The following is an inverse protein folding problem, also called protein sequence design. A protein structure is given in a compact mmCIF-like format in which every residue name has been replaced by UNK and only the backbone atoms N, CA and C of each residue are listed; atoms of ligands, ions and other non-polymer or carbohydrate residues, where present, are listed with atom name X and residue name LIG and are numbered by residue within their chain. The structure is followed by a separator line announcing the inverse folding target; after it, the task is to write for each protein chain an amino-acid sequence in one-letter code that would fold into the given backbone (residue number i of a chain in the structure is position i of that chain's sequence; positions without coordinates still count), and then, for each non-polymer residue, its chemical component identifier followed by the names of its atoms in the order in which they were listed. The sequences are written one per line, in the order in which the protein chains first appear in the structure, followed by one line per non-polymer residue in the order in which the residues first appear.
data_IF_705133229206
#
_entry.id   IF_705133229206
#
_cell.length_a   1.000
_cell.length_b   1.000
_cell.length_c   1.000
_cell.angle_alpha   90.00
_cell.angle_beta   90.00
_cell.angle_gamma   90.00
#
_symmetry.space_group_name_H-M   'P 1'
#
loop_
_entity.id
_entity.type
_entity.pdbx_description
1 polymer ?
#
# COMPACT_ATOMS: atom_id res chain seq x y z
N UNK A 1 4.65 -3.58 21.28
CA UNK A 1 5.66 -3.84 20.19
C UNK A 1 5.77 -3.22 19.15
N UNK A 2 4.60 -2.92 18.33
CA UNK A 2 4.47 -2.56 17.12
C UNK A 2 4.32 -1.16 16.70
N UNK A 3 3.97 -0.60 17.63
CA UNK A 3 4.56 1.33 17.22
C UNK A 3 5.65 1.40 17.18
N UNK A 4 6.53 0.87 17.11
CA UNK A 4 8.01 0.93 16.97
C UNK A 4 8.07 0.84 15.24
N UNK A 5 7.51 0.40 14.35
CA UNK A 5 7.34 -0.20 13.23
C UNK A 5 7.21 0.99 12.37
N UNK A 6 6.40 1.55 12.48
CA UNK A 6 6.18 2.97 10.98
C UNK A 6 7.20 4.18 12.03
N UNK A 7 7.51 4.09 13.25
CA UNK A 7 8.04 5.54 13.98
C UNK A 7 9.93 5.16 13.15
N UNK A 8 9.88 3.89 13.50
CA UNK A 8 11.20 3.53 13.39
C UNK A 8 11.51 3.69 11.73
N UNK A 9 10.38 3.01 10.62
CA UNK A 9 10.66 3.81 9.17
C UNK A 9 10.99 5.10 8.93
N UNK A 10 10.86 6.28 9.65
CA UNK A 10 10.83 7.61 9.29
C UNK A 10 12.87 7.87 10.52
N UNK A 11 12.98 6.47 10.98
CA UNK A 11 13.89 7.20 11.72
C UNK A 11 15.19 6.79 10.94
N UNK A 12 15.28 5.53 10.54
CA UNK A 12 16.34 4.69 10.23
C UNK A 12 16.47 4.58 8.46
N UNK A 13 16.16 5.75 7.79
CA UNK A 13 16.23 6.14 6.09
C UNK A 13 17.42 7.17 6.18
N UNK A 14 18.73 6.91 6.93
CA UNK A 14 19.74 7.66 7.23
C UNK A 14 21.19 7.08 6.42
N UNK A 15 20.93 6.29 5.77
CA UNK A 15 21.54 5.67 4.73
C UNK A 15 20.85 5.07 3.35
N UNK A 16 22.01 5.53 2.27
CA UNK A 16 22.40 6.09 0.85
C UNK A 16 20.92 4.55 0.59
N UNK A 17 20.13 5.67 -0.35
CA UNK A 17 18.91 4.76 -1.12
C UNK A 17 19.56 4.22 -2.29
N UNK A 18 20.66 4.89 -2.77
CA UNK A 18 21.06 4.94 -4.07
C UNK A 18 22.57 4.40 -4.33
N UNK A 19 22.72 3.26 -3.25
CA UNK A 19 23.90 2.35 -3.79
C UNK A 19 23.88 1.96 -4.89
N UNK A 20 25.41 0.91 -5.13
CA UNK A 20 25.16 0.28 -6.42
C UNK A 20 24.14 -0.90 -6.46
N UNK A 21 23.41 -1.73 -4.93
CA UNK A 21 22.36 -2.51 -5.37
C UNK A 21 20.80 -2.04 -5.51
N UNK A 22 20.49 -3.29 -6.38
CA UNK A 22 19.30 -2.90 -7.09
C UNK A 22 18.25 -2.59 -6.12
N UNK A 23 17.14 -1.77 -6.07
CA UNK A 23 15.94 -1.24 -5.24
C UNK A 23 14.81 -1.47 -5.85
N UNK A 24 13.36 -1.77 -5.03
CA UNK A 24 12.20 -1.77 -5.44
C UNK A 24 11.48 -0.72 -4.49
N UNK A 25 11.06 0.98 -5.22
CA UNK A 25 10.15 2.00 -4.63
C UNK A 25 9.17 1.41 -4.63
N UNK A 26 8.48 1.79 -3.41
CA UNK A 26 7.01 2.02 -2.77
C UNK A 26 6.18 2.54 -2.92
N UNK A 27 5.23 3.06 -3.76
CA UNK A 27 4.42 4.18 -3.59
C UNK A 27 3.17 3.73 -3.15
N UNK A 28 1.87 4.85 -2.69
CA UNK A 28 0.75 4.17 -2.66
C UNK A 28 -0.32 5.12 -3.39
N UNK A 29 -0.18 6.64 -3.17
CA UNK A 29 -1.12 7.38 -3.61
C UNK A 29 -0.04 8.73 -4.57
N UNK A 30 -0.79 9.74 -5.71
CA UNK A 30 -0.18 10.79 -6.07
C UNK A 30 -1.33 11.54 -6.35
N UNK A 31 -1.45 12.38 -5.71
CA UNK A 31 -2.43 13.75 -5.43
C UNK A 31 -1.96 14.90 -3.83
N UNK A 32 -3.02 15.81 -4.16
CA UNK A 32 -2.94 16.35 -2.88
C UNK A 32 -4.20 16.10 -2.16
N UNK A 33 -3.65 15.09 -0.70
CA UNK A 33 -4.89 14.71 0.00
C UNK A 33 -4.44 15.18 1.30
N UNK A 34 -5.63 15.83 1.70
CA UNK A 34 -5.73 16.79 2.76
C UNK A 34 -5.33 16.04 4.05
N UNK A 35 -5.94 14.98 4.58
CA UNK A 35 -5.92 14.35 5.55
C UNK A 35 -5.03 12.70 5.31
N UNK A 36 -4.18 12.41 5.57
CA UNK A 36 -3.13 11.63 5.07
C UNK A 36 -2.05 11.05 6.59
N UNK A 37 -2.66 10.13 7.73
CA UNK A 37 -2.43 10.44 8.50
C UNK A 37 -1.18 8.88 8.74
N UNK A 38 -0.99 8.84 7.50
CA UNK A 38 -0.03 7.69 7.19
C UNK A 38 1.32 7.83 6.69
N UNK A 39 1.07 9.28 5.73
CA UNK A 39 1.75 9.75 4.46
C UNK A 39 1.99 8.85 3.40
N UNK A 40 1.20 8.37 2.90
CA UNK A 40 1.16 7.88 1.33
C UNK A 40 0.92 8.33 0.38
N UNK A 41 0.64 9.62 0.23
CA UNK A 41 0.49 10.31 -0.83
C UNK A 41 1.80 11.38 -1.11
N UNK A 42 2.18 11.24 -2.25
CA UNK A 42 2.90 12.00 -2.60
C UNK A 42 2.36 13.08 -3.81
N UNK A 43 2.60 14.46 -3.75
CA UNK A 43 2.09 15.52 -4.53
C UNK A 43 2.64 15.16 -6.00
N UNK A 44 2.07 15.53 -6.95
CA UNK A 44 1.67 15.24 -8.37
C UNK A 44 3.42 15.56 -8.76
N UNK A 45 3.55 17.04 -8.62
CA UNK A 45 4.80 17.87 -9.03
C UNK A 45 6.05 16.95 -8.62
N UNK A 46 5.86 16.68 -7.21
CA UNK A 46 6.87 15.77 -7.23
C UNK A 46 7.15 14.67 -7.16
N UNK A 47 6.04 13.81 -7.61
CA UNK A 47 6.33 12.63 -8.38
C UNK A 47 6.88 12.12 -9.79
N UNK A 48 6.13 13.09 -10.64
CA UNK A 48 7.34 13.40 -11.73
C UNK A 48 8.65 14.18 -11.53
N UNK A 49 9.02 14.77 -10.93
CA UNK A 49 10.43 14.61 -10.35
C UNK A 49 11.25 14.18 -9.72
N UNK A 50 10.61 12.98 -9.01
CA UNK A 50 10.87 11.79 -8.01
C UNK A 50 11.31 11.06 -9.49
N UNK A 51 10.50 10.52 -10.10
CA UNK A 51 10.60 9.97 -11.14
C UNK A 51 11.73 10.13 -12.39
N UNK A 52 11.40 11.38 -12.84
CA UNK A 52 12.51 11.83 -13.72
C UNK A 52 14.04 11.75 -13.03
N UNK A 53 14.35 12.27 -11.73
CA UNK A 53 15.80 12.09 -10.92
C UNK A 53 15.94 10.39 -10.86
N UNK A 54 15.04 9.40 -10.85
CA UNK A 54 16.00 8.30 -10.75
C UNK A 54 15.58 7.62 -12.27
N UNK A 55 14.92 7.66 -12.98
CA UNK A 55 15.79 7.33 -14.64
C UNK A 55 17.03 7.98 -14.82
N UNK A 56 17.37 9.44 -14.78
CA UNK A 56 18.67 9.89 -14.87
C UNK A 56 19.79 9.16 -14.15
N UNK A 57 19.48 8.58 -12.86
CA UNK A 57 20.53 7.92 -12.02
C UNK A 57 20.70 6.34 -11.84
N UNK A 58 19.32 5.51 -12.48
CA UNK A 58 19.29 4.37 -12.34
C UNK A 58 18.43 3.75 -13.98
N UNK A 59 18.78 2.69 -13.94
CA UNK A 59 17.80 1.76 -14.76
C UNK A 59 16.41 1.46 -14.44
N UNK A 60 15.25 1.90 -14.94
CA UNK A 60 14.21 1.58 -14.62
C UNK A 60 13.66 0.48 -14.61
N UNK A 61 13.31 -0.92 -14.51
CA UNK A 61 12.72 -2.34 -15.09
C UNK A 61 11.42 -2.73 -14.46
N UNK A 62 10.85 -3.58 -15.41
CA UNK A 62 9.61 -4.16 -14.36
C UNK A 62 10.11 -5.35 -13.54
N UNK A 63 9.15 -5.16 -12.19
CA UNK A 63 9.13 -5.79 -11.02
C UNK A 63 9.84 -7.17 -11.19
N UNK A 64 9.74 -8.12 -12.38
CA UNK A 64 9.66 -9.24 -12.58
C UNK A 64 11.21 -9.70 -13.15
N UNK A 65 11.75 -8.39 -14.41
CA UNK A 65 13.07 -8.43 -14.59
C UNK A 65 14.00 -8.24 -13.90
N UNK A 66 13.93 -7.33 -12.73
CA UNK A 66 14.74 -7.03 -11.86
C UNK A 66 15.51 -8.25 -11.17
N UNK A 67 14.85 -9.47 -11.05
CA UNK A 67 15.27 -10.63 -10.42
C UNK A 67 15.81 -11.01 -11.26
N UNK A 68 15.57 -11.41 -12.84
CA UNK A 68 15.99 -12.29 -13.68
C UNK A 68 17.57 -11.60 -14.14
N UNK A 69 17.75 -10.14 -14.46
CA UNK A 69 18.68 -9.06 -14.76
C UNK A 69 19.87 -9.53 -13.82
N UNK A 70 19.47 -9.13 -12.49
CA UNK A 70 20.54 -9.46 -10.89
C UNK A 70 20.92 -11.13 -11.22
N UNK A 71 19.85 -11.60 -11.15
CA UNK A 71 20.39 -13.22 -10.93
C UNK A 71 21.83 -13.87 -12.62
N UNK A 72 20.97 -12.96 -13.65
CA UNK A 72 21.96 -13.31 -15.39
C UNK A 72 23.41 -12.32 -15.00
N UNK A 73 23.47 -11.56 -14.15
CA UNK A 73 24.42 -10.41 -13.96
C UNK A 73 24.32 -10.06 -15.80
N UNK A 74 23.14 -9.73 -16.14
CA UNK A 74 22.98 -8.74 -16.95
C UNK A 74 23.83 -7.25 -16.96
N UNK A 75 24.72 -6.97 -18.07
CA UNK A 75 25.23 -5.53 -17.82
C UNK A 75 23.91 -4.35 -18.32
N UNK A 76 24.67 -3.66 -16.83
CA UNK A 76 23.85 -2.52 -16.77
C UNK A 76 24.52 -1.12 -16.52
N UNK A 77 24.36 0.01 -17.34
CA UNK A 77 25.19 0.95 -17.19
C UNK A 77 24.79 2.06 -15.88
N UNK A 78 23.70 1.76 -15.24
CA UNK A 78 23.31 2.06 -14.10
C UNK A 78 22.61 0.84 -13.00
N UNK A 79 22.61 0.91 -11.92
CA UNK A 79 22.08 0.13 -11.01
C UNK A 79 20.69 0.37 -11.42
N UNK A 80 19.95 -0.94 -11.48
CA UNK A 80 18.64 -1.32 -11.25
C UNK A 80 17.72 -0.43 -10.14
N UNK A 81 16.20 -0.36 -10.49
CA UNK A 81 15.28 0.11 -10.04
C UNK A 81 14.09 -0.41 -10.21
N UNK A 82 13.03 -1.01 -9.28
CA UNK A 82 11.63 -0.79 -9.92
C UNK A 82 10.29 -0.18 -9.10
N UNK A 83 9.25 0.09 -10.33
CA UNK A 83 8.73 1.18 -9.32
C UNK A 83 7.05 -0.02 -8.73
N UNK A 84 6.71 0.45 -7.69
CA UNK A 84 5.43 -0.28 -7.64
C UNK A 84 4.82 0.79 -6.87
N UNK A 85 3.68 0.32 -6.56
CA UNK A 85 2.20 1.24 -6.02
C UNK A 85 1.17 -0.34 -5.78
N UNK A 86 1.02 0.44 -4.13
CA UNK A 86 -0.18 -0.78 -3.42
C UNK A 86 -1.33 -0.05 -3.74
N UNK A 87 -2.32 -0.83 -3.27
CA UNK A 87 -3.73 -0.73 -2.81
C UNK A 87 -4.74 -0.67 -4.10
N UNK A 88 -4.48 0.34 -4.88
CA UNK A 88 -5.13 0.71 -6.02
C UNK A 88 -5.89 1.62 -6.11
N UNK A 89 -5.75 2.89 -5.62
CA UNK A 89 -6.35 4.21 -5.15
C UNK A 89 -6.63 4.83 -6.68
N UNK A 90 -7.52 5.16 -6.71
CA UNK A 90 -7.79 5.98 -8.52
C UNK A 90 -6.65 7.09 -8.84
N UNK A 91 -6.38 7.99 -7.58
CA UNK A 91 -5.44 8.82 -8.07
C UNK A 91 -3.52 8.64 -8.94
N UNK A 92 -3.67 6.78 -9.00
CA UNK A 92 -2.76 6.22 -9.37
C UNK A 92 -2.77 6.61 -10.73
N UNK A 93 -4.19 6.14 -11.21
CA UNK A 93 -4.60 6.08 -12.60
C UNK A 93 -4.91 7.20 -13.05
N UNK A 94 -5.51 8.28 -12.25
CA UNK A 94 -5.53 9.59 -12.73
C UNK A 94 -4.18 10.65 -12.73
N UNK A 95 -3.28 10.39 -12.26
CA UNK A 95 -2.15 11.35 -11.71
C UNK A 95 -0.81 10.67 -11.90
N UNK A 96 -0.58 9.31 -11.83
CA UNK A 96 0.46 8.99 -11.71
C UNK A 96 1.03 8.10 -12.93
N UNK A 97 -0.47 7.44 -13.73
CA UNK A 97 -0.32 6.95 -15.19
C UNK A 97 0.30 7.98 -16.26
N UNK A 98 -0.22 8.63 -16.64
CA UNK A 98 0.53 9.62 -17.29
C UNK A 98 1.73 10.21 -17.33
N UNK A 99 2.22 10.52 -16.18
CA UNK A 99 3.57 10.89 -16.17
C UNK A 99 4.52 9.37 -16.31
N UNK A 100 4.14 8.18 -15.90
CA UNK A 100 4.42 7.27 -15.92
C UNK A 100 4.91 6.96 -17.79
N UNK A 101 3.76 7.00 -18.36
CA UNK A 101 3.90 6.90 -19.86
C UNK A 101 4.65 7.69 -20.58
N UNK A 102 4.45 9.23 -20.03
CA UNK A 102 5.40 9.97 -20.27
C UNK A 102 6.46 9.91 -20.58
N UNK A 103 7.16 9.56 -19.34
CA UNK A 103 8.47 9.37 -19.20
C UNK A 103 8.96 7.89 -19.24
N UNK A 104 8.05 6.82 -19.78
CA UNK A 104 8.48 5.80 -20.61
C UNK A 104 8.74 4.67 -19.29
N UNK A 105 8.26 4.86 -17.82
CA UNK A 105 9.20 4.29 -16.60
C UNK A 105 7.86 2.95 -16.34
N UNK A 106 8.20 1.64 -15.97
CA UNK A 106 7.21 0.85 -15.90
C UNK A 106 7.28 0.71 -14.62
N UNK A 107 6.38 0.34 -14.33
CA UNK A 107 5.24 0.01 -12.77
C UNK A 107 4.89 -0.91 -13.01
N UNK A 108 4.90 -1.94 -11.18
CA UNK A 108 3.37 -2.85 -10.95
C UNK A 108 2.80 -2.13 -10.27
N UNK A 109 1.34 -2.10 -10.29
CA UNK A 109 0.48 -2.15 -9.37
C UNK A 109 -0.05 -3.24 -8.74
N UNK A 110 0.12 -3.53 -7.46
CA UNK A 110 -0.54 -4.44 -6.18
C UNK A 110 -1.87 -4.01 -6.28
N UNK A 111 -3.18 -4.61 -6.29
CA UNK A 111 -4.60 -4.43 -6.23
C UNK A 111 -5.14 -4.89 -5.15
N UNK A 112 -5.87 -4.54 -4.25
CA UNK A 112 -6.71 -5.15 -3.08
C UNK A 112 -8.44 -5.18 -3.95
N UNK A 113 -8.46 -6.49 -4.13
CA UNK A 113 -9.55 -6.68 -5.13
C UNK A 113 -11.06 -6.36 -4.79
N UNK A 114 -11.06 -6.45 -3.58
CA UNK A 114 -12.51 -6.49 -3.34
C UNK A 114 -13.13 -5.01 -2.79
N UNK A 115 -12.36 -3.72 -3.11
CA UNK A 115 -12.64 -2.26 -3.09
C UNK A 115 -12.82 -1.66 -4.26
N UNK A 116 -12.28 -2.73 -5.76
CA UNK A 116 -12.15 -2.25 -6.72
C UNK A 116 -13.50 -1.87 -7.24
N UNK A 117 -14.03 -1.27 -7.75
CA UNK A 117 -15.40 -0.40 -8.26
C UNK A 117 -16.47 -0.52 -7.06
N UNK A 118 -16.06 -0.01 -5.80
CA UNK A 118 -16.77 -0.36 -4.57
C UNK A 118 -17.65 1.35 -4.59
N UNK A 119 -18.63 1.56 -3.88
CA UNK A 119 -19.18 2.88 -3.20
C UNK A 119 -18.71 2.82 -1.91
N UNK A 120 -17.52 2.93 -1.69
CA UNK A 120 -16.60 3.11 -0.22
C UNK A 120 -15.30 3.33 -0.64
N UNK A 121 -14.82 3.78 0.60
CA UNK A 121 -13.41 4.14 0.69
C UNK A 121 -12.68 2.99 1.04
N UNK A 122 -11.16 2.83 0.82
CA UNK A 122 -10.31 2.05 2.41
C UNK A 122 -10.75 2.13 3.55
N UNK A 123 -10.74 1.03 4.19
CA UNK A 123 -11.43 0.93 5.44
C UNK A 123 -10.43 2.02 6.79
N UNK A 124 -9.26 2.27 6.15
CA UNK A 124 -8.42 3.13 6.94
C UNK A 124 -8.79 4.80 6.65
N UNK A 125 -9.24 4.69 5.83
CA UNK A 125 -9.16 6.11 5.01
C UNK A 125 -10.69 6.79 5.35
N UNK A 126 -11.81 5.59 5.95
CA UNK A 126 -13.40 5.55 6.76
C UNK A 126 -12.80 5.97 8.38
N UNK A 127 -12.09 5.56 8.51
CA UNK A 127 -12.00 5.29 10.11
C UNK A 127 -10.63 7.37 10.18
N UNK A 128 -10.05 7.23 9.33
CA UNK A 128 -9.27 8.72 9.42
C UNK A 128 -10.91 10.01 9.09
N UNK A 129 -11.45 9.92 8.29
CA UNK A 129 -12.60 10.73 8.04
C UNK A 129 -13.53 10.99 9.03
N UNK A 130 -13.93 9.76 9.80
CA UNK A 130 -14.33 9.85 11.10
C UNK A 130 -13.91 10.24 12.39
N UNK A 131 -12.66 10.29 12.40
CA UNK A 131 -11.76 10.73 13.58
C UNK A 131 -11.39 12.05 13.22
N UNK A 132 -10.55 11.97 12.37
CA UNK A 132 -9.77 12.88 11.64
C UNK A 132 -10.14 14.30 11.28
N UNK A 133 -11.27 14.14 10.50
CA UNK A 133 -12.48 15.35 9.25
C UNK A 133 -13.49 15.63 10.16
N UNK A 134 -14.44 14.53 11.00
CA UNK A 134 -15.16 14.48 11.41
C UNK A 134 -15.25 16.01 12.65
N UNK A 135 -16.58 16.78 12.93
CA UNK A 135 -15.91 17.83 13.75
C UNK A 135 -16.94 17.55 15.11
N UNK A 136 -18.04 17.07 14.76
CA UNK A 136 -18.92 16.58 16.32
C UNK A 136 -18.73 15.08 16.18
N UNK A 137 -18.21 14.95 17.37
CA UNK A 137 -18.47 13.16 17.48
C UNK A 137 -19.24 13.09 18.85
N UNK A 138 -19.71 11.94 19.57
CA UNK A 138 -19.67 11.52 20.71
C UNK A 138 -18.77 11.76 21.64
N UNK A 139 -19.28 12.25 23.06
CA UNK A 139 -17.85 12.52 24.28
C UNK A 139 -17.21 11.01 24.24
N UNK A 140 -17.58 10.33 24.20
CA UNK A 140 -17.10 8.77 23.98
C UNK A 140 -17.72 7.67 22.85
N UNK A 141 -16.64 6.53 22.42
CA UNK A 141 -16.97 5.41 21.61
C UNK A 141 -17.05 4.39 22.49
N UNK A 142 -18.10 3.33 22.17
CA UNK A 142 -17.59 1.72 22.50
C UNK A 142 -17.66 1.35 21.40
N UNK A 143 -16.62 0.26 21.32
CA UNK A 143 -16.70 -0.97 19.93
C UNK A 143 -16.52 -2.05 21.07
N UNK A 144 -17.73 -3.42 20.97
CA UNK A 144 -17.17 -4.73 21.30
C UNK A 144 -16.20 -5.29 20.17
N UNK A 145 -15.68 -5.66 20.19
CA UNK A 145 -14.22 -5.84 19.28
C UNK A 145 -14.01 -7.58 20.48
N UNK A 146 -14.60 -8.50 19.22
CA UNK A 146 -14.48 -9.71 19.49
C UNK A 146 -14.94 -10.28 20.93
N UNK A 147 -16.25 -9.85 21.75
CA UNK A 147 -16.57 -10.10 22.97
C UNK A 147 -15.78 -8.75 23.71
N UNK A 148 -15.15 -8.28 23.21
CA UNK A 148 -14.49 -7.25 24.48
C UNK A 148 -14.52 -5.76 24.16
N UNK A 149 -15.29 -5.07 25.18
CA UNK A 149 -15.54 -4.30 25.18
C UNK A 149 -14.74 -3.25 25.15
N UNK A 150 -14.30 -2.23 24.06
CA UNK A 150 -13.25 -1.01 24.01
C UNK A 150 -13.78 0.14 24.20
N UNK A 151 -13.52 1.19 25.46
CA UNK A 151 -14.14 2.64 25.52
C UNK A 151 -13.38 3.71 25.01
N UNK A 152 -13.37 4.69 23.93
CA UNK A 152 -12.75 5.67 24.02
C UNK A 152 -13.39 7.07 24.42
N UNK A 153 -12.34 7.70 25.41
CA UNK A 153 -13.11 9.32 25.62
C UNK A 153 -12.49 10.31 24.39
N UNK A 154 -13.63 10.74 23.52
CA UNK A 154 -13.49 11.18 22.15
C UNK A 154 -13.03 12.53 22.75
N UNK A 155 -11.51 13.27 22.30
CA UNK A 155 -11.19 14.56 22.77
C UNK A 155 -11.71 15.83 21.49
N UNK A 156 -11.87 16.46 21.66
CA UNK A 156 -12.81 17.81 21.48
C UNK A 156 -12.07 17.87 20.00
N UNK A 157 -12.41 18.39 18.93
CA UNK A 157 -12.07 18.86 17.77
C UNK A 157 -11.02 19.28 17.24
N UNK A 158 -10.82 20.74 18.07
CA UNK A 158 -9.24 21.58 18.50
C UNK A 158 -8.43 20.49 18.96
N UNK A 159 -8.21 19.55 19.43
CA UNK A 159 -7.01 18.70 19.94
C UNK A 159 -6.76 17.58 18.73
N UNK A 160 -5.89 17.99 17.95
CA UNK A 160 -5.62 17.18 17.01
C UNK A 160 -4.70 15.96 17.28
N UNK A 161 -4.24 16.24 18.05
CA UNK A 161 -2.96 15.36 19.13
C UNK A 161 -3.84 14.13 19.58
N UNK A 162 -4.69 14.65 20.00
CA UNK A 162 -5.51 13.37 20.84
C UNK A 162 -6.67 12.48 19.65
N UNK A 163 -6.96 13.50 18.71
CA UNK A 163 -7.52 12.79 17.64
C UNK A 163 -6.68 11.84 17.13
N UNK A 164 -5.73 11.81 17.03
CA UNK A 164 -4.34 11.01 16.00
C UNK A 164 -4.52 9.78 16.79
N UNK A 165 -4.33 10.65 18.31
CA UNK A 165 -4.59 8.97 19.16
C UNK A 165 -5.01 8.33 19.65
N UNK A 166 -6.92 8.50 19.57
CA UNK A 166 -7.31 7.38 19.37
C UNK A 166 -7.74 6.68 17.67
N UNK A 167 -7.58 7.58 16.83
CA UNK A 167 -7.46 7.16 15.28
C UNK A 167 -6.84 5.89 15.12
N UNK A 168 -5.54 5.48 15.70
CA UNK A 168 -4.34 5.10 15.43
C UNK A 168 -4.66 3.49 16.57
N UNK A 169 -5.17 3.85 17.89
CA UNK A 169 -5.76 2.96 18.74
C UNK A 169 -6.89 2.12 18.11
N UNK A 170 -7.74 3.02 17.45
CA UNK A 170 -9.14 2.61 17.04
C UNK A 170 -8.65 1.41 15.72
N UNK A 171 -7.58 2.17 14.43
CA UNK A 171 -7.09 1.63 14.03
C UNK A 171 -6.21 0.42 14.15
N UNK A 172 -5.52 0.23 14.92
CA UNK A 172 -4.55 -1.17 15.17
C UNK A 172 -5.77 -2.01 16.11
N UNK A 173 -6.83 -2.21 16.54
CA UNK A 173 -8.32 -2.95 16.54
C UNK A 173 -8.68 -3.73 15.54
N UNK A 174 -8.95 -2.52 14.53
CA UNK A 174 -9.39 -3.26 13.13
C UNK A 174 -8.79 -3.72 12.35
N UNK A 175 -7.20 -3.52 12.50
CA UNK A 175 -6.26 -4.08 11.38
C UNK A 175 -6.32 -5.30 11.51
N UNK A 176 -6.50 -6.04 12.46
CA UNK A 176 -6.39 -7.29 12.97
C UNK A 176 -7.84 -8.49 13.24
N UNK A 177 -8.64 -7.63 12.57
CA UNK A 177 -9.81 -8.62 12.47
C UNK A 177 -10.20 -9.24 11.52
N UNK A 178 -10.86 -10.10 11.12
CA UNK A 178 -11.84 -10.47 10.02
C UNK A 178 -12.50 -9.87 8.98
N UNK A 179 -12.79 -9.78 7.76
CA UNK A 179 -13.27 -8.68 7.08
C UNK A 179 -14.80 -8.35 8.10
N UNK A 180 -15.59 -9.22 7.99
CA UNK A 180 -17.08 -9.24 8.09
C UNK A 180 -16.98 -8.72 9.78
N UNK A 181 -16.11 -8.83 10.58
CA UNK A 181 -16.34 -8.14 11.90
C UNK A 181 -15.86 -6.55 11.72
N UNK A 182 -14.90 -6.17 11.17
CA UNK A 182 -14.30 -5.32 10.67
C UNK A 182 -15.45 -4.32 9.81
N UNK A 183 -15.87 -4.84 8.85
CA UNK A 183 -17.21 -4.52 8.41
C UNK A 183 -18.30 -4.07 8.69
N UNK A 184 -18.58 -4.67 9.90
CA UNK A 184 -19.76 -4.45 10.55
C UNK A 184 -19.34 -3.14 11.90
N UNK A 185 -18.30 -2.99 13.02
CA UNK A 185 -18.06 -2.13 13.41
C UNK A 185 -17.59 -0.41 12.82
N UNK A 186 -17.40 -0.63 11.20
CA UNK A 186 -17.22 0.33 10.15
C UNK A 186 -18.74 0.91 10.21
N UNK A 187 -19.98 0.17 9.65
CA UNK A 187 -21.52 1.00 9.86
C UNK A 187 -21.65 1.11 10.98
N UNK A 188 -21.03 0.55 12.30
CA UNK A 188 -21.86 1.40 13.44
C UNK A 188 -20.67 2.29 13.67
N UNK A 189 -19.00 2.83 13.21
CA UNK A 189 -18.70 3.91 13.71
C UNK A 189 -19.39 5.09 12.53
N UNK A 190 -19.96 4.63 11.57
CA UNK A 190 -20.31 5.35 10.38
C UNK A 190 -21.75 5.87 11.50
N UNK A 191 -22.54 5.37 11.64
CA UNK A 191 -24.02 5.64 12.50
C UNK A 191 -23.70 6.50 13.36
N UNK A 192 -23.27 5.46 14.54
CA UNK A 192 -22.75 7.01 15.59
C UNK A 192 -22.29 8.45 15.37
N UNK A 193 -21.29 8.25 14.49
CA UNK A 193 -20.65 9.89 13.88
C UNK A 193 -21.40 10.32 12.92
N UNK A 194 -22.75 9.94 12.50
CA UNK A 194 -23.46 10.31 11.25
C UNK A 194 -22.42 11.09 10.54
N UNK A 195 -21.34 10.11 10.18
CA UNK A 195 -20.21 10.33 8.97
C UNK A 195 -20.75 9.43 7.42
N UNK A 196 -20.99 10.37 6.70
CA UNK A 196 -21.25 9.37 5.59
C UNK A 196 -19.73 8.56 5.06
N UNK A 197 -20.15 7.58 4.78
CA UNK A 197 -19.13 6.49 4.25
C UNK A 197 -19.16 6.33 3.03
N UNK A 198 -19.58 6.90 2.02
CA UNK A 198 -19.93 6.82 0.40
C UNK A 198 -18.30 7.17 0.38
N UNK A 199 -17.76 6.50 -0.75
CA UNK A 199 -16.55 7.00 -1.60
C UNK A 199 -16.53 8.53 -1.96
N UNK A 200 -15.22 9.10 -1.65
CA UNK A 200 -15.08 10.39 -1.83
C UNK A 200 -14.27 10.37 -3.04
N UNK A 201 -14.26 11.50 -4.43
CA UNK A 201 -13.51 11.18 -5.54
C UNK A 201 -12.15 10.62 -5.20
N UNK A 202 -11.79 11.71 -4.11
CA UNK A 202 -9.94 11.51 -3.68
C UNK A 202 -9.56 10.79 -3.04
N UNK A 203 -10.60 9.36 -2.76
CA UNK A 203 -10.15 8.52 -1.76
C UNK A 203 -10.47 7.18 -2.39
N UNK A 204 -11.25 7.20 -3.62
CA UNK A 204 -11.91 6.05 -4.00
C UNK A 204 -10.61 5.04 -4.82
N UNK A 205 -11.06 4.08 -4.89
CA UNK A 205 -10.54 2.81 -5.31
C UNK A 205 -10.39 3.38 -7.01
N UNK A 206 -9.76 2.30 -7.88
CA UNK A 206 -10.34 2.42 -8.99
C UNK A 206 -11.57 1.58 -9.28
N UNK A 207 -12.19 2.11 -11.07
CA UNK A 207 -13.24 0.69 -10.71
C UNK A 207 -12.43 -0.01 -12.01
N UNK A 208 -13.23 -1.35 -12.23
CA UNK A 208 -12.64 -2.17 -13.10
C UNK A 208 -12.34 -2.13 -14.61
N UNK A 209 -12.83 -0.98 -15.38
CA UNK A 209 -12.67 -0.56 -16.40
C UNK A 209 -11.52 -0.02 -16.32
N UNK A 210 -10.86 1.21 -14.91
CA UNK A 210 -10.11 1.70 -14.84
C UNK A 210 -8.41 0.66 -14.97
N UNK A 211 -8.61 -0.09 -13.55
CA UNK A 211 -7.68 -1.36 -13.88
C UNK A 211 -7.18 -1.97 -15.15
N UNK A 212 -8.49 -2.25 -15.55
CA UNK A 212 -7.83 -2.81 -17.34
C UNK A 212 -6.83 -1.55 -18.78
N UNK A 213 -8.02 -0.60 -18.51
CA UNK A 213 -7.29 0.75 -19.15
C UNK A 213 -5.56 0.91 -18.44
N UNK A 214 -5.39 0.96 -17.26
CA UNK A 214 -3.73 1.00 -16.55
C UNK A 214 -2.98 -0.04 -17.16
N UNK A 215 -3.55 -1.15 -17.55
CA UNK A 215 -2.52 -2.22 -17.21
C UNK A 215 -2.28 -2.16 -18.87
N UNK A 216 -1.59 -1.72 -19.36
CA UNK A 216 -0.91 -1.62 -20.53
C UNK A 216 0.18 -2.01 -21.08
N UNK A 217 1.03 -3.09 -20.31
CA UNK A 217 2.24 -3.43 -20.44
C UNK A 217 3.33 -2.75 -20.16
N UNK A 218 3.55 -1.59 -19.42
CA UNK A 218 4.16 -0.70 -19.16
C UNK A 218 3.95 -0.85 -17.93
N UNK A 219 2.69 -0.47 -17.45
CA UNK A 219 1.97 -0.90 -16.06
C UNK A 219 1.20 -2.46 -15.84
N UNK A 220 2.00 -2.87 -15.20
CA UNK A 220 1.73 -4.45 -14.80
C UNK A 220 0.85 -4.78 -13.56
N UNK A 221 0.08 -5.91 -13.51
CA UNK A 221 -0.87 -5.72 -12.27
C UNK A 221 -0.27 -6.82 -11.69
N UNK A 222 0.02 -6.67 -9.84
CA UNK A 222 -0.07 -7.41 -9.36
C UNK A 222 -1.18 -7.76 -8.39
N UNK A 223 -0.91 -8.91 -7.32
CA UNK A 223 -2.47 -8.82 -6.15
C UNK A 223 -1.50 -8.22 -4.50
N UNK A 224 -2.73 -7.98 -4.22
CA UNK A 224 -2.36 -7.10 -2.64
C UNK A 224 -3.79 -7.81 -2.07
N UNK A 225 -3.90 -9.34 -1.88
CA UNK A 225 -5.06 -9.60 -0.98
C UNK A 225 -6.55 -9.29 -1.39
N UNK A 226 -7.60 -9.58 -0.59
CA UNK A 226 -8.88 -9.42 -1.29
C UNK A 226 -9.70 -8.47 -0.66
N UNK A 227 -9.33 -8.61 0.74
CA UNK A 227 -10.05 -7.65 1.94
C UNK A 227 -8.35 -7.05 2.83
N UNK A 228 -7.21 -6.70 2.08
CA UNK A 228 -6.25 -6.19 3.04
C UNK A 228 -5.87 -6.49 4.08
N UNK A 229 -6.20 -7.72 4.43
CA UNK A 229 -6.07 -8.19 6.34
C UNK A 229 -4.69 -8.36 6.82
N UNK A 230 -4.53 -7.99 8.04
CA UNK A 230 -2.69 -8.75 8.48
C UNK A 230 -3.17 -10.01 7.92
N UNK A 231 -2.45 -10.49 7.30
CA UNK A 231 -2.49 -12.01 6.64
C UNK A 231 -2.24 -12.95 8.30
N UNK A 232 -0.79 -12.62 9.20
CA UNK A 232 -0.53 -13.50 9.87
C UNK A 232 -1.51 -13.58 11.25
N UNK A 233 -2.52 -12.98 11.19
CA UNK A 233 -3.28 -12.66 11.98
C UNK A 233 -4.46 -14.04 12.17
N UNK A 234 -4.58 -14.38 10.68
CA UNK A 234 -5.77 -15.01 10.03
C UNK A 234 -4.90 -16.58 10.18
N UNK A 235 -6.51 -17.66 10.51
CA UNK A 235 -5.71 -19.19 10.25
C UNK A 235 -5.24 -19.17 8.22
N UNK A 236 -4.50 -20.12 8.58
CA UNK A 236 -3.83 -20.78 7.13
C UNK A 236 -4.54 -20.58 6.03
N UNK A 237 -5.87 -21.15 6.03
CA UNK A 237 -7.16 -21.28 4.90
C UNK A 237 -7.92 -19.71 4.58
N UNK A 238 -7.51 -18.65 5.50
CA UNK A 238 -7.95 -17.34 5.21
C UNK A 238 -6.93 -16.91 4.51
N UNK A 239 -6.02 -17.13 5.30
CA UNK A 239 -4.35 -16.81 4.27
C UNK A 239 -4.23 -16.78 2.98
N UNK A 240 -4.69 -18.42 2.62
CA UNK A 240 -4.56 -19.16 1.30
C UNK A 240 -5.33 -18.62 0.41
N UNK A 241 -6.59 -18.15 0.98
CA UNK A 241 -8.41 -17.39 0.62
C UNK A 241 -8.21 -16.59 -0.17
N UNK A 242 -7.49 -15.59 0.63
CA UNK A 242 -7.09 -14.22 0.12
C UNK A 242 -6.13 -14.10 -0.41
N UNK A 243 -4.94 -14.61 -0.84
CA UNK A 243 -4.32 -14.56 -1.36
C UNK A 243 -4.53 -15.38 -2.99
N UNK A 244 -4.89 -16.50 -3.36
CA UNK A 244 -5.33 -17.38 -4.56
C UNK A 244 -6.46 -16.51 -4.73
N UNK A 245 -7.25 -15.84 -4.19
CA UNK A 245 -8.93 -15.20 -4.84
C UNK A 245 -8.17 -13.99 -5.71
N UNK A 246 -7.69 -13.19 -4.88
CA UNK A 246 -6.57 -11.86 -5.18
C UNK A 246 -6.25 -12.26 -6.63
N UNK A 247 -5.14 -13.13 -6.35
CA UNK A 247 -4.61 -13.63 -7.95
C UNK A 247 -5.55 -13.60 -8.75
N UNK A 248 -6.76 -14.41 -8.81
CA UNK A 248 -7.73 -14.54 -9.56
C UNK A 248 -8.30 -13.73 -10.02
N UNK A 249 -8.82 -12.45 -9.89
CA UNK A 249 -9.70 -11.77 -9.41
C UNK A 249 -8.28 -10.40 -9.90
N UNK A 250 -7.46 -10.31 -9.59
CA UNK A 250 -6.43 -9.65 -10.61
C UNK A 250 -6.32 -10.15 -12.07
N UNK A 251 -5.71 -11.14 -12.26
CA UNK A 251 -5.95 -11.85 -13.35
C UNK A 251 -7.23 -11.48 -14.56
N UNK A 252 -8.38 -11.67 -13.72
CA UNK A 252 -9.26 -11.27 -14.86
C UNK A 252 -9.64 -9.91 -15.26
N UNK A 253 -8.92 -9.41 -14.36
CA UNK A 253 -8.94 -7.67 -14.61
C UNK A 253 -7.78 -7.33 -15.91
N UNK A 254 -6.63 -8.04 -15.07
CA UNK A 254 -5.64 -7.53 -16.23
C UNK A 254 -5.75 -8.57 -17.77
N UNK A 255 -6.48 -9.54 -17.58
CA UNK A 255 -6.27 -10.22 -18.99
C UNK A 255 -4.78 -11.26 -19.01
N UNK A 256 -3.91 -11.00 -18.18
CA UNK A 256 -3.19 -11.21 -18.24
C UNK A 256 -2.57 -12.41 -16.92
N UNK A 257 -1.42 -13.32 -16.97
CA UNK A 257 -0.85 -13.61 -15.87
C UNK A 257 -0.33 -12.56 -14.76
N UNK A 258 -0.42 -12.72 -13.49
CA UNK A 258 -0.08 -12.11 -11.94
C UNK A 258 0.65 -12.99 -11.82
N UNK A 259 1.90 -11.97 -11.74
CA UNK A 259 3.03 -12.82 -10.85
C UNK A 259 3.43 -12.36 -9.99
N UNK A 260 3.23 -11.32 -9.46
CA UNK A 260 3.64 -10.51 -8.46
C UNK A 260 2.40 -10.62 -7.25
N UNK A 261 2.94 -10.50 -5.94
CA UNK A 261 2.50 -10.08 -4.79
C UNK A 261 3.13 -9.27 -3.29
N UNK A 262 2.22 -8.58 -3.50
CA UNK A 262 2.57 -7.58 -2.10
C UNK A 262 1.90 -8.21 -0.95
N UNK A 263 2.29 -7.85 0.65
CA UNK A 263 1.71 -8.24 1.75
C UNK A 263 1.41 -6.94 2.26
N UNK A 264 0.06 -7.31 2.78
CA UNK A 264 -0.72 -5.97 3.53
C UNK A 264 0.38 -5.66 4.53
N UNK A 265 0.71 -4.61 5.14
CA UNK A 265 1.34 -3.97 5.85
C UNK A 265 3.02 -4.32 5.53
N UNK A 266 3.39 -5.14 4.99
CA UNK A 266 4.60 -5.96 4.80
C UNK A 266 4.24 -7.14 5.85
N UNK A 267 3.24 -7.59 6.58
CA UNK A 267 3.30 -8.49 7.58
C UNK A 267 3.22 -9.97 7.18
N UNK A 268 4.19 -10.74 6.59
CA UNK A 268 3.94 -12.32 6.58
C UNK A 268 4.16 -13.30 7.91
N UNK A 269 4.45 -14.18 7.63
CA UNK A 269 4.84 -15.85 8.46
C UNK A 269 5.61 -16.11 7.81
N UNK A 270 5.96 -17.74 7.91
CA UNK A 270 6.36 -19.05 7.18
C UNK A 270 4.92 -19.39 6.63
N UNK A 271 4.32 -19.76 7.36
CA UNK A 271 2.96 -19.99 6.50
C UNK A 271 2.40 -18.86 5.55
N UNK A 272 2.49 -17.78 5.80
CA UNK A 272 1.89 -16.74 4.47
C UNK A 272 2.80 -16.74 3.08
N UNK A 273 4.20 -16.89 3.74
CA UNK A 273 4.92 -17.62 2.38
C UNK A 273 4.72 -18.66 2.14
N UNK A 274 4.29 -19.92 2.28
CA UNK A 274 4.07 -21.11 1.79
C UNK A 274 2.79 -20.43 0.69
N UNK A 275 1.93 -20.10 1.84
CA UNK A 275 0.35 -19.64 0.65
C UNK A 275 0.35 -19.08 -0.33
N UNK A 276 1.45 -17.57 -0.70
CA UNK A 276 2.08 -17.25 -1.40
C UNK A 276 2.47 -18.15 -2.86
N UNK A 277 3.74 -18.98 -2.24
CA UNK A 277 4.13 -19.89 -3.54
C UNK A 277 3.27 -21.07 -3.78
N UNK A 278 2.10 -21.68 -2.99
CA UNK A 278 1.52 -22.46 -3.19
C UNK A 278 -0.19 -22.18 -4.28
N UNK A 279 -0.33 -20.72 -3.68
CA UNK A 279 -0.70 -19.88 -5.01
C UNK A 279 -0.43 -19.37 -6.39
N UNK A 280 0.85 -19.77 -6.78
CA UNK A 280 2.18 -20.06 -7.76
C UNK A 280 2.26 -18.59 -8.15
N UNK A 281 2.43 -17.41 -7.04
CA UNK A 281 2.89 -16.47 -7.19
C UNK A 281 4.56 -16.68 -7.85
N UNK A 282 5.28 -15.90 -8.68
CA UNK A 282 6.85 -15.69 -9.03
C UNK A 282 7.58 -15.04 -7.95
N UNK A 283 6.84 -14.00 -7.49
CA UNK A 283 8.14 -12.90 -6.34
C UNK A 283 6.74 -12.36 -5.04
N UNK A 284 7.17 -11.74 -4.44
CA UNK A 284 5.94 -11.08 -3.60
C UNK A 284 7.38 -10.00 -2.44
N UNK A 285 6.88 -9.14 -2.68
CA UNK A 285 7.34 -7.71 -2.18
C UNK A 285 6.86 -7.25 -0.08
N UNK A 286 7.79 -7.28 0.38
CA UNK A 286 8.07 -6.81 1.79
C UNK A 286 7.69 -5.15 1.89
N UNK A 287 7.58 -4.47 3.04
CA UNK A 287 8.15 -3.17 3.31
C UNK A 287 9.50 -3.13 4.03
N UNK A 288 10.20 -3.86 3.81
CA UNK A 288 11.58 -4.17 4.58
C UNK A 288 12.53 -2.50 3.80
N UNK A 289 12.74 -1.87 4.73
CA UNK A 289 13.35 -0.73 3.74
C UNK A 289 14.85 -1.11 3.86
N UNK A 290 15.70 -1.53 2.65
CA UNK A 290 16.70 -2.17 2.37
C UNK A 290 17.13 -2.32 0.17
N UNK A 291 18.04 -2.26 -0.21
CA UNK A 291 18.37 -2.74 -1.38
C UNK A 291 18.08 -3.99 -1.67
N UNK A 292 17.68 -4.42 -3.05
CA UNK A 292 17.67 -6.27 -3.30
C UNK A 292 18.89 -6.33 -3.19
N UNK A 293 19.21 -7.73 -2.64
CA UNK A 293 20.39 -8.56 -2.68
C UNK A 293 20.36 -9.61 -3.35
N UNK A 294 21.45 -10.16 -4.29
CA UNK A 294 21.80 -10.86 -5.45
C UNK A 294 20.86 -12.17 -4.83
N UNK A 295 20.99 -12.52 -3.49
CA UNK A 295 20.61 -14.15 -3.18
C UNK A 295 19.20 -13.69 -2.55
N UNK A 296 18.33 -12.53 -2.98
CA UNK A 296 17.18 -12.24 -2.09
C UNK A 296 16.15 -13.56 -2.65
N UNK A 297 15.11 -14.10 -1.33
CA UNK A 297 14.61 -14.79 -1.26
C UNK A 297 13.11 -14.34 -2.20
N UNK A 298 12.95 -14.55 -3.35
CA UNK A 298 12.00 -14.11 -4.21
C UNK A 298 10.96 -13.74 -3.84
N UNK A 299 10.02 -14.34 -2.63
CA UNK A 299 8.98 -13.99 -1.98
C UNK A 299 8.95 -13.41 -0.70
N UNK A 300 10.16 -12.24 -0.38
CA UNK A 300 10.18 -11.68 0.59
C UNK A 300 10.98 -10.42 -0.03
N UNK A 301 10.82 -9.94 -0.97
CA UNK A 301 11.68 -8.66 -1.75
C UNK A 301 11.33 -7.70 -0.66
N UNK A 302 12.41 -6.59 -0.24
CA UNK A 302 12.51 -5.70 -0.20
C UNK A 302 12.06 -4.19 -0.63
N UNK A 303 11.63 -3.47 -0.11
CA UNK A 303 11.06 -2.22 -0.82
C UNK A 303 11.11 -0.97 0.32
N UNK A 304 11.74 -0.54 -0.58
CA UNK A 304 11.63 1.16 -0.07
C UNK A 304 10.48 2.07 -0.13
N UNK A 305 9.69 2.76 0.57
CA UNK A 305 8.64 3.27 1.02
C UNK A 305 9.23 5.22 0.26
N UNK A 306 8.76 5.52 -0.27
CA UNK A 306 8.63 6.79 -0.92
C UNK A 306 7.56 7.68 -0.61
N UNK A 307 7.85 8.70 0.50
CA UNK A 307 7.04 9.84 0.95
C UNK A 307 6.96 10.84 -0.18
N UNK A 308 6.39 11.76 0.17
CA UNK A 308 6.24 13.25 -0.35
C UNK A 308 7.77 14.31 -0.12
N UNK A 309 9.08 14.02 -0.66
CA UNK A 309 9.96 14.20 -0.49
C UNK A 309 10.46 14.83 -1.96
N UNK A 310 11.14 16.32 -1.58
CA UNK A 310 11.77 17.55 -2.56
C UNK A 310 12.93 16.24 -2.91
N UNK A 311 13.40 17.38 -4.71
CA UNK A 311 14.06 16.88 -5.27
C UNK A 311 15.79 16.44 -4.61
N UNK A 312 16.13 17.15 -3.47
CA UNK A 312 17.41 17.06 -2.64
C UNK A 312 17.22 16.13 -2.13
N UNK A 313 16.17 15.78 -1.35
CA UNK A 313 15.78 14.45 -0.41
C UNK A 313 16.14 13.36 -0.85
N UNK A 314 15.35 13.35 -2.22
CA UNK A 314 15.19 11.87 -2.80
C UNK A 314 16.54 11.74 -3.81
N UNK A 315 17.29 12.69 -3.98
CA UNK A 315 18.76 12.65 -4.48
C UNK A 315 19.62 12.22 -3.41
N UNK A 316 20.05 12.91 -1.91
CA UNK A 316 20.73 13.20 -1.19
C UNK A 316 20.43 12.47 0.47
N UNK A 317 19.43 11.28 0.14
CA UNK A 317 19.57 10.23 1.22
C UNK A 317 20.95 9.22 0.58
N UNK A 318 21.47 9.81 0.76
CA UNK A 318 23.04 9.21 0.77
C UNK A 318 23.27 8.64 1.73
#
# INVERSE_FOLDING_TARGET
MMLRSLRTLKRSVGRRIFGADPIILMYHRVGDIPVDPWGLAVHPVRFEQQIACLKRIRRVVHLHELLDMERSRASSDKPLAAVTFDDGYYDVYANARPVLQRLDCPMTLFVTTDIIGADREFWWDSVARVFLETEYLPESVMLDIAGREYRWAVPPFADRKARDRIFREVWGCLRILPHEARTQLLSEIGKWSSCDLAAREMYRAMTAQEVRKISDGLITIGAHTVTHPTLPAHSADVQFKEIAESRRACEELAGARVRAFAYPFGDHSETTVRAVREAGFDLACTVDARSVRRNAEPLTLPRIYVGDWKDDEFEKKD
#
